data_IF_348262279259
#
_entry.id   IF_348262279259
#
_cell.length_a   1.000
_cell.length_b   1.000
_cell.length_c   1.000
_cell.angle_alpha   90.00
_cell.angle_beta   90.00
_cell.angle_gamma   90.00
#
_symmetry.space_group_name_H-M   'P 1'
#
loop_
_entity.id
_entity.type
_entity.pdbx_description
1 polymer ?
#
# COMPACT_ATOMS: atom_id res chain seq x y z
N UNK A 1 15.74 2.36 -75.57
CA UNK A 1 15.17 1.43 -74.79
C UNK A 1 15.72 1.69 -73.35
N UNK A 2 15.50 2.20 -72.40
CA UNK A 2 15.98 3.15 -71.29
C UNK A 2 15.05 2.42 -70.03
N UNK A 3 15.72 1.08 -69.48
CA UNK A 3 15.43 0.64 -68.61
C UNK A 3 15.63 1.17 -67.31
N UNK A 4 14.21 1.69 -65.97
CA UNK A 4 14.24 2.22 -65.23
C UNK A 4 14.33 1.31 -64.04
N UNK A 5 15.30 1.17 -63.26
CA UNK A 5 15.33 0.47 -62.04
C UNK A 5 14.51 1.33 -61.01
N UNK A 6 13.24 1.52 -60.33
CA UNK A 6 12.44 1.14 -59.05
C UNK A 6 13.45 0.49 -58.19
N UNK A 7 14.05 1.28 -57.02
CA UNK A 7 14.44 0.94 -55.45
C UNK A 7 13.30 1.12 -54.90
N UNK A 8 13.23 -0.13 -54.37
CA UNK A 8 12.02 -0.10 -52.99
C UNK A 8 12.78 0.45 -52.36
N UNK A 9 12.35 1.61 -51.08
CA UNK A 9 12.78 1.48 -49.97
C UNK A 9 12.23 0.93 -48.93
N UNK A 10 12.50 -0.29 -47.96
CA UNK A 10 11.51 -0.73 -47.47
C UNK A 10 11.65 0.20 -45.98
N UNK A 11 11.58 0.97 -45.60
CA UNK A 11 11.75 1.59 -43.72
C UNK A 11 10.93 0.49 -42.77
N UNK A 12 11.78 0.11 -42.13
CA UNK A 12 11.99 -0.77 -41.07
C UNK A 12 11.11 0.01 -39.81
N UNK A 13 10.03 0.17 -39.39
CA UNK A 13 9.50 0.97 -38.16
C UNK A 13 9.77 -0.11 -36.97
N UNK A 14 10.79 0.18 -36.09
CA UNK A 14 10.93 -0.05 -35.08
C UNK A 14 9.88 0.36 -34.09
N UNK A 15 8.86 -0.20 -33.72
CA UNK A 15 7.70 0.18 -32.52
C UNK A 15 9.06 0.04 -31.12
N UNK A 16 9.03 0.94 -30.59
CA UNK A 16 9.45 0.75 -29.13
C UNK A 16 8.30 1.01 -28.60
N UNK A 17 8.57 -0.57 -27.77
CA UNK A 17 7.43 -1.07 -26.65
C UNK A 17 8.06 -0.12 -25.41
N UNK A 18 7.14 0.86 -24.76
CA UNK A 18 7.79 1.24 -23.54
C UNK A 18 6.80 0.76 -22.70
N UNK A 19 8.29 -0.39 -22.05
CA UNK A 19 7.07 -1.48 -21.15
C UNK A 19 7.17 -0.16 -19.96
N UNK A 20 5.31 -0.29 -19.65
CA UNK A 20 5.26 0.61 -18.24
C UNK A 20 6.12 -0.17 -17.09
N UNK A 21 6.65 0.71 -16.26
CA UNK A 21 7.43 0.53 -15.08
C UNK A 21 6.73 0.14 -14.03
N UNK A 22 6.21 -1.13 -13.57
CA UNK A 22 5.28 -1.43 -12.72
C UNK A 22 6.36 -1.39 -11.49
N UNK A 23 5.94 -0.34 -10.46
CA UNK A 23 6.50 -0.43 -9.02
C UNK A 23 6.89 -1.69 -8.28
N UNK A 24 8.47 -1.99 -7.97
CA UNK A 24 8.45 -3.06 -7.14
C UNK A 24 8.49 -2.78 -6.26
N UNK A 25 7.46 -3.56 -5.58
CA UNK A 25 6.57 -3.71 -4.05
C UNK A 25 7.64 -5.07 -3.48
N UNK A 26 8.26 -4.28 -2.11
CA UNK A 26 8.92 -5.39 -1.22
C UNK A 26 7.81 -5.97 -0.46
N UNK A 27 7.57 -7.13 0.20
CA UNK A 27 6.83 -7.50 1.01
C UNK A 27 7.17 -7.11 2.41
N UNK A 28 6.10 -7.46 3.16
CA UNK A 28 6.37 -7.24 4.21
C UNK A 28 6.34 -8.12 5.29
N UNK A 29 6.74 -9.04 5.70
CA UNK A 29 6.74 -10.08 6.07
C UNK A 29 5.55 -11.22 5.11
N UNK A 30 4.40 -12.04 5.98
CA UNK A 30 3.05 -12.75 5.08
C UNK A 30 1.85 -11.68 5.80
N UNK A 31 0.92 -12.16 4.62
CA UNK A 31 -0.29 -11.97 5.04
C UNK A 31 -0.77 -12.45 6.33
N UNK A 32 -1.67 -11.65 7.22
CA UNK A 32 -2.56 -12.25 8.45
C UNK A 32 -3.75 -12.32 8.40
N UNK A 33 -4.25 -12.81 9.02
CA UNK A 33 -5.88 -12.99 8.92
C UNK A 33 -6.05 -13.00 10.21
N UNK A 34 -7.10 -11.79 10.21
CA UNK A 34 -7.48 -11.58 11.65
C UNK A 34 -9.13 -10.82 11.64
N UNK A 35 -10.31 -10.81 12.30
CA UNK A 35 -10.98 -10.54 12.14
C UNK A 35 -12.23 -10.31 10.61
N UNK A 36 -12.03 -11.21 10.62
CA UNK A 36 -12.40 -11.42 8.52
C UNK A 36 -11.80 -10.87 7.58
N UNK A 37 -10.29 -10.42 7.81
CA UNK A 37 -9.90 -9.59 7.05
C UNK A 37 -8.34 -9.99 6.89
N UNK A 38 -7.71 -10.10 5.61
CA UNK A 38 -6.29 -10.35 5.13
C UNK A 38 -5.90 -9.02 5.25
N UNK A 39 -4.45 -8.79 6.13
CA UNK A 39 -4.17 -7.58 6.25
C UNK A 39 -2.19 -7.90 5.87
N UNK A 40 -2.26 -7.47 4.23
CA UNK A 40 -0.77 -7.36 3.84
C UNK A 40 -0.14 -5.89 3.93
N UNK A 41 1.16 -5.75 4.38
CA UNK A 41 2.10 -5.04 4.08
C UNK A 41 3.11 -4.96 3.50
N UNK A 42 3.25 -3.75 2.47
CA UNK A 42 4.80 -3.61 1.48
C UNK A 42 5.27 -2.46 1.71
N UNK A 43 6.23 -2.20 1.31
CA UNK A 43 6.71 -1.04 0.72
C UNK A 43 7.75 -0.65 -0.73
N UNK A 44 7.34 0.56 -1.40
CA UNK A 44 8.15 0.46 -2.41
C UNK A 44 8.92 1.85 -2.51
N UNK A 45 9.51 2.42 -3.84
CA UNK A 45 10.13 3.90 -3.85
C UNK A 45 8.68 5.03 -2.88
N UNK A 46 9.35 6.41 -2.65
CA UNK A 46 8.33 7.40 -1.96
C UNK A 46 7.63 7.76 -3.50
N UNK A 47 6.31 7.93 -2.89
CA UNK A 47 5.29 8.33 -4.29
C UNK A 47 4.81 9.66 -4.01
N UNK A 48 4.70 10.47 -5.10
CA UNK A 48 3.86 11.81 -5.42
C UNK A 48 2.44 11.62 -5.47
N UNK A 49 1.82 12.34 -4.42
CA UNK A 49 -0.02 12.01 -4.41
C UNK A 49 -0.04 13.53 -4.44
N UNK A 50 -1.74 13.63 -4.86
CA UNK A 50 -2.68 14.70 -4.69
C UNK A 50 -3.71 14.32 -3.80
N UNK A 51 -4.05 15.76 -3.01
CA UNK A 51 -3.65 16.88 -3.00
C UNK A 51 -2.20 16.98 -2.50
N UNK A 52 -1.24 18.04 -3.04
CA UNK A 52 0.00 17.64 -2.18
C UNK A 52 0.20 18.46 -0.60
N UNK A 53 1.07 18.31 -0.06
CA UNK A 53 1.41 18.24 1.48
C UNK A 53 0.40 17.10 2.53
N UNK A 54 -0.56 16.02 1.74
CA UNK A 54 -1.33 14.67 2.44
C UNK A 54 -0.60 14.24 3.36
N UNK A 55 1.10 14.25 3.17
CA UNK A 55 1.92 12.96 3.63
C UNK A 55 3.60 13.84 3.24
N UNK A 56 4.67 12.81 4.05
CA UNK A 56 5.55 13.91 3.86
C UNK A 56 6.13 13.52 2.32
N UNK A 57 6.65 14.91 1.54
CA UNK A 57 7.21 14.78 0.44
C UNK A 57 7.97 13.74 0.35
N UNK A 58 8.25 12.86 -1.14
CA UNK A 58 9.01 11.96 -1.51
C UNK A 58 9.96 12.37 -1.29
N UNK A 59 10.79 13.41 -1.88
CA UNK A 59 12.34 13.51 -1.48
C UNK A 59 13.23 13.36 -0.32
N UNK A 60 12.21 13.86 0.70
CA UNK A 60 12.30 13.88 1.80
C UNK A 60 12.01 12.46 2.80
N UNK A 61 11.81 11.52 2.29
CA UNK A 61 11.42 10.30 2.63
C UNK A 61 12.39 8.95 1.61
N UNK A 62 12.62 7.74 2.71
CA UNK A 62 13.31 6.57 2.42
C UNK A 62 11.80 5.47 1.42
N UNK A 63 11.48 5.02 1.77
CA UNK A 63 9.80 4.29 1.44
C UNK A 63 8.37 5.11 1.06
N UNK A 64 7.50 4.35 0.49
CA UNK A 64 6.42 4.56 0.45
C UNK A 64 5.81 2.97 1.40
N UNK A 65 5.04 3.22 2.31
CA UNK A 65 4.92 2.05 3.32
C UNK A 65 3.19 1.96 3.22
N UNK A 66 2.93 0.83 2.58
CA UNK A 66 1.70 0.40 2.32
C UNK A 66 1.15 -0.80 3.23
N UNK A 67 -0.73 -0.57 3.48
CA UNK A 67 -0.92 -1.21 4.00
C UNK A 67 -2.18 -2.12 2.85
N UNK A 68 -2.35 -3.16 2.48
CA UNK A 68 -3.57 -3.79 2.07
C UNK A 68 -4.34 -4.69 3.20
N UNK A 69 -5.72 -4.00 2.89
CA UNK A 69 -6.88 -4.78 4.03
C UNK A 69 -7.78 -4.74 3.38
N UNK A 70 -7.97 -5.98 2.61
CA UNK A 70 -9.25 -6.73 2.13
C UNK A 70 -9.98 -7.58 2.87
N UNK A 71 -11.13 -7.89 2.65
CA UNK A 71 -12.29 -8.73 3.67
C UNK A 71 -12.10 -9.66 2.92
N UNK A 72 -12.65 -10.94 3.83
CA UNK A 72 -11.91 -12.67 3.52
C UNK A 72 -13.24 -12.91 3.36
N UNK A 73 -13.49 -14.39 2.99
CA UNK A 73 -14.95 -15.25 3.17
C UNK A 73 -15.63 -15.41 4.67
N UNK A 74 -15.11 -15.09 5.63
CA UNK A 74 -15.22 -14.48 7.33
C UNK A 74 -15.50 -13.15 7.40
N UNK A 75 -15.69 -12.19 6.74
CA UNK A 75 -15.92 -10.74 6.72
C UNK A 75 -17.46 -10.59 7.52
N UNK A 76 -17.88 -10.25 8.46
CA UNK A 76 -19.15 -10.11 9.31
C UNK A 76 -19.74 -8.80 8.77
N UNK A 77 -19.20 -7.85 8.31
CA UNK A 77 -19.52 -6.75 8.02
C UNK A 77 -20.27 -6.08 6.71
N UNK A 78 -20.41 -6.94 5.84
CA UNK A 78 -20.98 -7.02 4.66
C UNK A 78 -19.78 -6.71 3.57
N UNK A 79 -18.67 -6.94 3.50
CA UNK A 79 -17.85 -7.45 2.29
C UNK A 79 -17.75 -8.15 1.94
N UNK A 80 -17.52 -8.24 0.36
CA UNK A 80 -17.67 -9.65 -0.18
C UNK A 80 -16.13 -9.99 0.08
N UNK A 81 -15.60 -11.23 -0.33
CA UNK A 81 -14.48 -11.75 -0.33
C UNK A 81 -13.56 -11.00 -1.42
N UNK A 82 -12.09 -10.82 -1.04
CA UNK A 82 -11.18 -9.71 -1.54
C UNK A 82 -11.39 -8.07 -1.62
N UNK A 83 -12.61 -7.75 -1.18
CA UNK A 83 -12.64 -6.44 -1.32
C UNK A 83 -12.12 -5.31 -0.23
N UNK A 84 -11.57 -4.30 -0.78
CA UNK A 84 -10.78 -3.40 -0.18
C UNK A 84 -11.83 -2.76 1.02
N UNK A 85 -11.39 -2.56 1.82
CA UNK A 85 -12.36 -2.41 3.12
C UNK A 85 -11.62 -0.18 3.79
N UNK A 86 -12.72 0.20 3.75
CA UNK A 86 -12.93 1.86 3.39
C UNK A 86 -12.66 1.79 5.05
N UNK A 87 -12.26 3.20 5.17
CA UNK A 87 -12.24 3.86 6.44
C UNK A 87 -11.70 3.48 7.72
N UNK A 88 -11.02 2.75 7.50
CA UNK A 88 -10.35 2.22 8.85
C UNK A 88 -9.60 3.07 9.24
N UNK A 89 -9.13 3.12 10.71
CA UNK A 89 -8.02 3.50 11.54
C UNK A 89 -6.80 3.44 11.12
N UNK A 90 -6.17 3.70 10.61
CA UNK A 90 -4.39 2.64 11.07
C UNK A 90 -3.49 3.57 11.22
N UNK A 91 -3.00 3.52 12.04
CA UNK A 91 -1.16 3.47 12.37
C UNK A 91 -0.46 2.77 12.13
N UNK A 92 1.04 3.04 12.42
CA UNK A 92 2.04 2.25 12.23
C UNK A 92 3.09 3.05 12.98
N UNK A 93 3.92 1.87 13.70
CA UNK A 93 5.12 1.94 14.72
C UNK A 93 6.20 1.30 13.74
N UNK A 94 7.35 1.96 13.43
CA UNK A 94 8.04 1.10 13.17
C UNK A 94 9.36 1.15 13.75
N UNK A 95 10.13 -0.08 14.52
CA UNK A 95 10.93 0.07 15.56
C UNK A 95 12.75 -0.59 14.97
N UNK A 96 13.60 -0.16 14.39
CA UNK A 96 14.50 -0.56 14.12
C UNK A 96 15.44 -1.30 14.54
N UNK A 97 16.16 -2.48 14.74
CA UNK A 97 16.72 -3.46 15.14
C UNK A 97 18.04 -2.70 16.30
N UNK A 98 18.11 -3.35 17.23
CA UNK A 98 18.92 -2.49 18.17
C UNK A 98 19.40 -1.04 18.02
N UNK A 99 18.26 -0.01 17.43
CA UNK A 99 18.16 1.24 17.99
C UNK A 99 16.60 1.43 18.89
N UNK A 100 16.59 2.97 19.74
CA UNK A 100 15.50 2.71 20.62
C UNK A 100 14.75 4.11 20.15
N UNK A 101 15.30 4.27 18.93
CA UNK A 101 14.37 5.30 17.78
C UNK A 101 12.98 4.60 17.59
N UNK A 102 11.75 5.34 17.37
CA UNK A 102 10.82 4.96 16.98
C UNK A 102 9.81 5.48 16.17
N UNK A 103 9.68 5.07 15.03
CA UNK A 103 9.03 5.83 13.65
C UNK A 103 7.37 5.65 13.35
N UNK A 104 6.99 6.63 14.03
CA UNK A 104 5.22 6.15 14.10
C UNK A 104 4.37 7.40 13.26
N UNK A 105 3.14 7.25 12.46
CA UNK A 105 2.34 7.97 11.64
C UNK A 105 0.94 7.18 11.67
N UNK A 106 0.34 8.08 10.70
CA UNK A 106 -0.94 7.32 10.17
C UNK A 106 -1.09 7.14 9.19
N UNK A 107 -1.41 6.11 8.51
CA UNK A 107 -1.84 5.49 6.98
C UNK A 107 -3.18 6.79 6.70
N UNK A 108 -3.11 6.87 5.49
CA UNK A 108 -4.19 7.52 4.77
C UNK A 108 -4.66 6.85 4.05
N UNK A 109 -6.24 6.77 3.72
CA UNK A 109 -6.15 5.83 2.33
C UNK A 109 -6.35 6.56 1.02
N UNK A 110 -5.82 5.87 -0.13
CA UNK A 110 -5.23 5.94 -1.14
C UNK A 110 -5.17 4.90 -2.53
N UNK A 111 -5.26 5.66 -3.59
CA UNK A 111 -5.62 4.92 -4.83
C UNK A 111 -4.40 5.03 -5.70
N UNK A 112 -3.29 3.59 -5.99
CA UNK A 112 -2.85 3.59 -7.00
C UNK A 112 -3.73 2.38 -8.39
N UNK A 113 -2.27 2.70 -9.41
CA UNK A 113 -3.23 1.88 -10.75
C UNK A 113 -3.41 0.36 -10.09
N UNK A 114 -3.14 -0.04 -9.58
CA UNK A 114 -3.33 -1.82 -8.73
C UNK A 114 -4.36 -1.75 -7.70
N UNK A 115 -4.97 -0.17 -7.31
CA UNK A 115 -5.76 -0.04 -6.33
C UNK A 115 -6.11 0.73 -5.29
N UNK A 116 -7.06 0.77 -4.81
CA UNK A 116 -7.12 1.10 -3.59
C UNK A 116 -6.16 0.76 -2.24
N UNK A 117 -5.37 1.28 -1.26
CA UNK A 117 -4.77 0.77 -0.09
C UNK A 117 -4.85 2.36 0.95
N UNK A 118 -3.92 1.93 1.96
CA UNK A 118 -3.28 3.03 3.11
C UNK A 118 -2.31 2.89 2.77
N UNK A 119 -1.63 4.22 3.10
CA UNK A 119 -0.29 4.25 3.09
C UNK A 119 0.27 5.55 3.31
N UNK A 120 1.80 5.70 3.61
CA UNK A 120 2.64 6.60 3.90
C UNK A 120 3.61 7.07 3.45
N UNK A 121 4.45 8.33 3.72
CA UNK A 121 5.87 8.23 2.90
C UNK A 121 6.62 8.12 4.18
N UNK A 122 7.80 7.63 4.66
CA UNK A 122 8.09 7.47 5.82
C UNK A 122 9.25 7.68 5.67
N UNK A 123 10.27 8.01 6.30
CA UNK A 123 11.91 8.38 6.29
C UNK A 123 12.23 7.17 7.48
N UNK A 124 13.31 6.84 7.41
CA UNK A 124 13.54 5.43 7.86
C UNK A 124 14.48 5.97 8.59
N UNK A 125 15.35 5.18 9.66
CA UNK A 125 16.94 5.26 10.31
C UNK A 125 17.77 4.62 9.79
N UNK A 126 17.75 4.57 8.32
CA UNK A 126 18.77 4.09 7.25
C UNK A 126 18.45 2.29 7.38
N UNK A 127 19.35 1.80 6.74
CA UNK A 127 19.29 0.01 6.34
C UNK A 127 19.32 -0.44 7.46
N UNK A 128 19.15 -0.85 7.92
CA UNK A 128 19.07 -2.49 8.62
C UNK A 128 17.92 -3.26 9.12
N UNK A 129 17.59 -4.33 10.02
CA UNK A 129 16.15 -5.00 10.46
C UNK A 129 14.81 -4.07 11.23
N UNK A 130 13.65 -4.27 10.35
CA UNK A 130 12.78 -3.19 11.34
C UNK A 130 11.88 -4.28 11.88
N UNK A 131 10.78 -4.24 12.82
CA UNK A 131 9.69 -4.58 13.09
C UNK A 131 8.75 -3.11 13.03
N UNK A 132 7.69 -3.62 11.83
CA UNK A 132 6.25 -2.66 11.76
C UNK A 132 5.18 -3.51 13.01
N UNK A 133 4.62 -2.39 13.39
CA UNK A 133 3.71 -2.34 14.64
C UNK A 133 2.16 -1.85 13.41
N UNK A 134 1.31 -2.53 12.63
CA UNK A 134 0.36 -1.52 12.25
C UNK A 134 -0.68 -1.62 13.30
N UNK A 135 -1.46 -0.65 14.09
CA UNK A 135 -2.94 -0.49 14.84
C UNK A 135 -4.10 -0.51 13.91
N UNK A 136 -4.88 -1.16 14.19
CA UNK A 136 -6.15 -1.02 13.18
C UNK A 136 -7.70 -0.87 13.73
N UNK A 137 -8.33 0.11 13.59
CA UNK A 137 -9.40 0.46 14.40
C UNK A 137 -10.41 0.77 12.92
N UNK A 138 -11.83 0.03 13.32
CA UNK A 138 -12.82 0.03 12.75
C UNK A 138 -13.35 1.33 12.44
N UNK A 139 -14.12 1.63 11.07
CA UNK A 139 -14.23 2.74 10.84
C UNK A 139 -15.69 3.31 11.98
N UNK A 140 -15.52 4.62 12.34
CA UNK A 140 -16.27 5.80 13.17
C UNK A 140 -15.07 5.84 13.99
N UNK A 141 -13.74 5.22 14.18
CA UNK A 141 -12.98 5.22 15.17
C UNK A 141 -12.05 6.93 15.06
N UNK A 142 -11.85 7.12 14.09
CA UNK A 142 -12.52 8.87 13.71
C UNK A 142 -13.55 9.68 13.76
N UNK A 143 -12.97 10.67 14.18
CA UNK A 143 -14.57 11.60 13.94
C UNK A 143 -14.74 12.15 13.14
N UNK A 144 -13.76 12.35 12.38
CA UNK A 144 -13.83 12.93 10.97
C UNK A 144 -14.30 12.50 10.00
N UNK A 145 -14.05 11.03 9.79
CA UNK A 145 -14.64 9.63 8.72
C UNK A 145 -15.65 9.06 9.40
N UNK A 146 -16.74 9.11 8.67
CA UNK A 146 -17.94 8.55 9.08
C UNK A 146 -18.58 7.21 7.86
N UNK A 147 -18.57 5.95 8.64
CA UNK A 147 -19.21 5.12 7.62
C UNK A 147 -20.13 4.10 8.23
N UNK A 148 -20.91 4.15 7.81
CA UNK A 148 -22.41 3.72 8.62
C UNK A 148 -22.77 2.40 8.06
N UNK A 149 -23.49 1.57 9.00
CA UNK A 149 -23.41 0.03 8.93
C UNK A 149 -25.22 -0.11 8.98
N UNK A 150 -25.63 -1.18 8.15
CA UNK A 150 -26.87 -1.21 8.65
C UNK A 150 -27.14 -1.70 10.04
N UNK A 151 -28.37 -2.18 10.60
CA UNK A 151 -28.25 -2.38 11.97
C UNK A 151 -29.86 -3.14 12.03
N UNK A 152 -30.57 -2.54 11.11
CA UNK A 152 -31.76 -3.30 11.16
C UNK A 152 -32.20 -4.81 10.55
N UNK A 153 -33.26 -5.36 10.68
CA UNK A 153 -33.40 -7.05 11.06
C UNK A 153 -33.29 -7.55 9.43
N UNK A 154 -33.45 -6.58 8.43
CA UNK A 154 -33.69 -6.98 6.86
C UNK A 154 -32.74 -6.64 6.13
N UNK A 155 -31.63 -5.91 6.41
CA UNK A 155 -30.25 -5.40 5.88
C UNK A 155 -28.98 -5.33 6.68
N UNK A 156 -29.30 -5.68 7.73
CA UNK A 156 -27.97 -5.80 9.08
C UNK A 156 -27.07 -6.48 8.86
N UNK A 157 -25.45 -5.49 9.12
CA UNK A 157 -24.44 -6.60 9.12
C UNK A 157 -23.70 -6.37 10.30
N UNK A 158 -22.62 -7.48 10.92
CA UNK A 158 -21.89 -7.65 11.88
C UNK A 158 -21.83 -6.26 12.49
N UNK A 159 -21.90 -6.09 14.27
CA UNK A 159 -21.09 -5.01 14.69
C UNK A 159 -19.52 -5.24 14.04
N UNK A 160 -19.02 -3.77 14.56
CA UNK A 160 -17.77 -3.33 13.91
C UNK A 160 -16.50 -4.03 14.65
N UNK A 161 -15.51 -4.75 13.98
CA UNK A 161 -14.44 -5.64 15.22
C UNK A 161 -13.87 -4.59 16.00
N UNK A 162 -13.41 -5.48 16.95
CA UNK A 162 -12.29 -4.56 18.24
C UNK A 162 -11.17 -4.03 17.56
N UNK A 163 -10.07 -2.77 17.70
CA UNK A 163 -9.22 -2.53 17.27
C UNK A 163 -8.01 -3.40 17.47
N UNK A 164 -7.41 -4.11 16.75
CA UNK A 164 -6.45 -4.70 16.90
C UNK A 164 -4.56 -4.84 16.16
N UNK A 165 -4.28 -5.06 16.48
CA UNK A 165 -2.70 -5.16 16.24
C UNK A 165 -2.15 -6.15 15.47
N UNK A 166 -1.39 -5.89 14.51
CA UNK A 166 -0.49 -7.01 13.48
C UNK A 166 1.03 -6.26 13.83
N UNK A 167 2.00 -7.55 13.50
CA UNK A 167 3.38 -7.46 13.33
C UNK A 167 4.01 -7.73 12.38
N UNK A 168 5.15 -7.38 12.01
CA UNK A 168 5.68 -7.63 10.45
C UNK A 168 7.49 -7.71 11.08
N UNK A 169 8.07 -8.13 10.34
CA UNK A 169 9.96 -7.60 10.52
C UNK A 169 10.13 -8.05 8.69
N UNK A 170 10.84 -6.99 8.59
CA UNK A 170 11.77 -6.72 7.63
C UNK A 170 12.52 -6.67 7.26
N UNK A 171 13.78 -6.22 6.08
CA UNK A 171 15.05 -5.52 6.47
C UNK A 171 14.37 -4.60 5.17
N UNK A 172 15.35 -3.60 5.70
CA UNK A 172 15.24 -2.21 4.54
C UNK A 172 16.87 -2.23 4.19
N UNK A 173 17.32 -2.58 2.86
CA UNK A 173 18.82 -2.64 2.29
C UNK A 173 19.12 -0.99 2.37
N UNK A 174 18.20 -0.33 2.15
CA UNK A 174 18.58 1.22 2.04
C UNK A 174 17.97 1.43 0.21
N UNK A 175 18.17 3.00 0.06
CA UNK A 175 17.83 3.72 -1.01
C UNK A 175 18.33 3.40 -2.06
N UNK A 176 17.71 2.83 -3.76
CA UNK A 176 18.37 2.36 -4.28
C UNK A 176 19.54 0.87 -4.72
N UNK A 177 19.38 0.39 -3.40
CA UNK A 177 19.86 -1.25 -3.36
C UNK A 177 19.12 -2.13 -3.94
N UNK A 178 19.57 -3.29 -4.53
CA UNK A 178 19.02 -4.49 -4.42
C UNK A 178 17.97 -5.30 -3.11
N UNK A 179 16.36 -5.34 -2.98
CA UNK A 179 15.74 -5.39 -1.90
C UNK A 179 15.59 -4.04 -1.27
N UNK A 180 16.25 -3.16 -1.72
CA UNK A 180 15.61 -1.39 -1.56
C UNK A 180 14.07 -0.99 -1.92
N UNK A 181 14.63 -0.60 -3.45
CA UNK A 181 13.67 -0.10 -4.73
C UNK A 181 14.43 0.25 -5.90
#
# INVERSE_FOLDING_TARGET
MILRRFHLLTGLAALAAAGAAVALEYPIGKPQIREGMEVAAVYLQPVTMEPAGMMRDAKASDIHLEADIKATDRNGNGFADGTWIPYLAINYELAKQGSSERIAGTMMPMVASDGPHYGDNVKLAGPGRYKLKLSIAPPGSDPHAHFGRHVDKETGVGAWFKPFTVEYDFAFAGVGKKGGY
#
